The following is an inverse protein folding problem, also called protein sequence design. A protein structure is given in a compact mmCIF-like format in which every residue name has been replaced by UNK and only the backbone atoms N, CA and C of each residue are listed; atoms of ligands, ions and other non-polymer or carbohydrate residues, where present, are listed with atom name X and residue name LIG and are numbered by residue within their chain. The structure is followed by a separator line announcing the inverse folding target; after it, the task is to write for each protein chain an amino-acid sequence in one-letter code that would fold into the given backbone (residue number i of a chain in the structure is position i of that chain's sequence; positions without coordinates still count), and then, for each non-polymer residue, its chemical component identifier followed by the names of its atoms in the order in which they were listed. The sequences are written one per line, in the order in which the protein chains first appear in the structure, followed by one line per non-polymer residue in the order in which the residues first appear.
data_IF_342943537770
#
_entry.id   IF_342943537770
#
_cell.length_a   1.000
_cell.length_b   1.000
_cell.length_c   1.000
_cell.angle_alpha   90.00
_cell.angle_beta   90.00
_cell.angle_gamma   90.00
#
_symmetry.space_group_name_H-M   'P 1'
#
loop_
_entity.id
_entity.type
_entity.pdbx_description
1 polymer ?
#
# COMPACT_ATOMS: atom_id res chain seq x y z
N UNK A 1 -4.25 35.02 1.24
CA UNK A 1 -4.41 34.36 0.52
C UNK A 1 -5.43 33.18 0.95
N UNK A 2 -6.65 32.51 0.14
CA UNK A 2 -8.10 32.09 0.51
C UNK A 2 -7.55 30.33 0.72
N UNK A 3 -7.90 30.11 2.00
CA UNK A 3 -7.60 28.90 2.23
C UNK A 3 -8.52 27.87 0.94
N UNK A 4 -7.74 27.10 0.75
CA UNK A 4 -8.23 25.64 -0.15
C UNK A 4 -8.80 24.65 0.58
N UNK A 5 -10.20 24.45 0.46
CA UNK A 5 -10.67 23.27 1.14
C UNK A 5 -10.49 22.27 0.48
N UNK A 6 -9.64 20.73 0.96
CA UNK A 6 -9.78 19.76 0.67
C UNK A 6 -10.17 18.31 1.19
N UNK A 7 -11.06 17.64 0.17
CA UNK A 7 -11.99 16.32 1.05
C UNK A 7 -10.88 15.26 0.37
N UNK A 8 -10.79 14.41 1.18
CA UNK A 8 -10.29 13.19 1.32
C UNK A 8 -10.83 12.01 1.52
N UNK A 9 -11.51 11.32 0.68
CA UNK A 9 -12.51 10.09 0.62
C UNK A 9 -11.78 8.69 1.02
N UNK A 10 -12.28 8.35 2.20
CA UNK A 10 -11.68 6.77 2.07
C UNK A 10 -10.26 7.29 3.71
N UNK A 11 -10.28 6.39 4.56
CA UNK A 11 -9.23 6.53 5.62
C UNK A 11 -8.20 4.82 5.34
N UNK A 12 -8.36 4.46 4.77
CA UNK A 12 -7.14 3.05 4.46
C UNK A 12 -5.66 4.26 3.98
N UNK A 13 -4.95 3.10 3.46
CA UNK A 13 -3.30 3.39 3.28
C UNK A 13 -3.13 4.58 2.64
N UNK A 14 -3.56 5.12 1.90
CA UNK A 14 -3.87 5.63 0.25
C UNK A 14 -4.52 7.17 1.34
N UNK A 15 -6.02 6.86 1.87
CA UNK A 15 -6.66 8.06 1.76
C UNK A 15 -5.85 8.67 2.74
N UNK A 16 -5.17 8.39 3.92
CA UNK A 16 -4.62 8.86 5.22
C UNK A 16 -3.24 9.54 4.70
N UNK A 17 -2.38 8.66 4.46
CA UNK A 17 -1.05 9.17 3.51
C UNK A 17 -1.41 10.25 3.11
N UNK A 18 -2.84 10.67 1.54
CA UNK A 18 -3.06 11.53 1.06
C UNK A 18 -3.42 12.69 1.91
N UNK A 19 -3.83 12.83 3.39
CA UNK A 19 -4.56 13.67 3.87
C UNK A 19 -3.15 14.51 4.70
N UNK A 20 -2.27 13.27 5.13
CA UNK A 20 -0.89 14.01 5.50
C UNK A 20 -0.18 14.96 5.23
N UNK A 21 -0.08 13.90 3.70
CA UNK A 21 0.79 14.59 2.58
C UNK A 21 0.40 15.99 2.31
N UNK A 22 -0.76 16.84 1.86
CA UNK A 22 -1.47 17.69 1.68
C UNK A 22 -1.52 18.54 2.55
N UNK A 23 -1.78 17.70 4.36
CA UNK A 23 -1.63 18.63 5.40
C UNK A 23 -0.30 19.55 5.08
N UNK A 24 0.56 18.53 5.10
CA UNK A 24 1.95 18.59 5.49
C UNK A 24 3.10 19.64 4.73
N UNK A 25 2.01 19.67 3.07
CA UNK A 25 2.86 20.37 1.96
C UNK A 25 2.55 21.23 1.50
N UNK A 26 1.34 21.73 1.95
CA UNK A 26 0.33 22.94 1.69
C UNK A 26 0.05 23.50 3.06
N UNK A 27 -0.02 24.19 3.27
CA UNK A 27 0.00 25.57 4.32
C UNK A 27 -1.29 25.99 4.81
N UNK A 28 -1.68 26.12 3.07
CA UNK A 28 -2.83 27.23 2.75
C UNK A 28 -3.99 25.71 2.63
N UNK A 29 -3.88 24.79 2.68
CA UNK A 29 -5.02 23.76 2.76
C UNK A 29 -5.68 23.28 3.83
N UNK A 30 -6.94 23.37 4.02
CA UNK A 30 -7.94 22.51 5.08
C UNK A 30 -7.89 21.65 4.47
N UNK A 31 -7.87 20.25 5.51
CA UNK A 31 -8.12 19.02 4.69
C UNK A 31 -8.93 18.39 5.59
N UNK A 32 -9.86 18.04 5.36
CA UNK A 32 -11.39 17.12 5.85
C UNK A 32 -11.33 15.65 5.47
N UNK A 33 -11.16 14.31 5.95
CA UNK A 33 -11.16 13.03 5.49
C UNK A 33 -12.72 12.57 6.16
N UNK A 34 -13.20 12.41 5.37
CA UNK A 34 -14.21 11.76 5.05
C UNK A 34 -14.22 10.09 5.10
N UNK A 35 -15.00 9.21 6.01
CA UNK A 35 -14.68 7.53 5.48
C UNK A 35 -16.00 6.65 6.20
N UNK A 36 -16.67 6.04 5.90
CA UNK A 36 -17.13 5.09 6.24
C UNK A 36 -16.19 4.01 7.30
N UNK A 37 -15.27 3.64 7.21
CA UNK A 37 -14.61 2.60 7.69
C UNK A 37 -12.91 3.21 8.01
N UNK A 38 -13.00 2.80 8.90
CA UNK A 38 -11.72 3.36 10.06
C UNK A 38 -10.60 1.78 10.13
N UNK A 39 -9.66 1.83 10.78
CA UNK A 39 -8.66 0.82 11.23
C UNK A 39 -9.58 0.24 12.56
N UNK A 40 -9.84 -1.18 13.04
CA UNK A 40 -9.20 -2.26 12.50
C UNK A 40 -9.50 -2.56 10.76
N UNK A 41 -10.38 -1.90 10.86
CA UNK A 41 -11.50 -2.99 9.52
C UNK A 41 -11.44 -2.49 8.15
N UNK A 42 -10.25 -1.86 7.70
CA UNK A 42 -10.15 -1.46 6.26
C UNK A 42 -9.36 -2.38 5.48
N UNK A 43 -9.76 -2.51 4.22
CA UNK A 43 -8.66 -3.05 3.64
C UNK A 43 -6.99 -3.13 3.95
N UNK A 44 -6.82 -2.37 4.21
CA UNK A 44 -5.17 -2.30 4.25
C UNK A 44 -4.80 -3.16 6.02
N UNK A 45 -6.17 -2.84 6.74
CA UNK A 45 -5.39 -3.91 7.83
C UNK A 45 -5.03 -5.26 8.05
N UNK A 46 -5.78 -6.01 6.43
CA UNK A 46 -5.28 -7.25 6.30
C UNK A 46 -4.61 -7.61 4.79
N UNK A 47 -3.92 -6.37 4.73
CA UNK A 47 -2.79 -6.43 3.61
C UNK A 47 -1.80 -7.13 4.75
N UNK A 48 -0.84 -8.00 4.15
CA UNK A 48 0.39 -8.72 4.49
C UNK A 48 1.47 -7.51 4.59
N UNK A 49 1.35 -6.48 3.90
CA UNK A 49 2.54 -5.05 4.18
C UNK A 49 3.47 -5.25 4.26
N UNK A 50 4.43 -6.68 3.24
CA UNK A 50 5.41 -6.46 2.95
C UNK A 50 5.76 -5.37 1.68
N UNK A 51 6.77 -4.61 1.50
CA UNK A 51 7.30 -4.16 0.37
C UNK A 51 7.89 -3.88 -0.48
N UNK A 52 7.10 -4.81 -1.50
CA UNK A 52 7.48 -5.42 -2.93
C UNK A 52 6.55 -4.71 -3.93
N UNK A 53 7.62 -4.28 -4.76
CA UNK A 53 7.36 -3.88 -6.27
C UNK A 53 6.43 -4.90 -6.96
N UNK A 54 5.64 -4.86 -7.67
CA UNK A 54 4.88 -5.71 -8.66
C UNK A 54 5.01 -5.72 -9.54
N UNK A 55 5.29 -5.78 -10.54
CA UNK A 55 5.06 -5.84 -12.45
C UNK A 55 2.96 -5.86 -12.39
N UNK A 56 2.80 -4.85 -12.80
CA UNK A 56 1.37 -4.82 -12.76
C UNK A 56 1.21 -4.94 -14.86
N UNK A 57 0.43 -6.00 -14.81
CA UNK A 57 -1.06 -6.60 -14.96
C UNK A 57 -0.17 -8.58 -14.64
N UNK A 58 -0.73 -9.07 -13.29
CA UNK A 58 -0.63 -10.41 -13.27
C UNK A 58 1.04 -11.14 -13.39
N UNK A 59 1.80 -11.45 -12.44
CA UNK A 59 2.15 -12.84 -12.85
C UNK A 59 1.90 -14.02 -13.52
N UNK A 60 1.50 -13.86 -14.91
CA UNK A 60 1.28 -15.19 -15.70
C UNK A 60 0.99 -16.39 -14.63
N UNK A 61 0.36 -17.10 -14.77
CA UNK A 61 0.76 -18.63 -13.72
C UNK A 61 2.02 -19.45 -14.30
N UNK A 62 2.22 -18.89 -15.84
CA UNK A 62 3.33 -19.30 -16.37
C UNK A 62 4.36 -19.11 -16.32
N UNK A 63 4.56 -18.21 -15.30
CA UNK A 63 5.96 -17.44 -14.53
C UNK A 63 5.96 -18.10 -13.19
N UNK A 64 4.86 -18.88 -12.84
CA UNK A 64 4.32 -20.20 -11.80
C UNK A 64 5.30 -21.16 -12.32
N UNK A 65 5.79 -21.37 -13.61
CA UNK A 65 6.15 -22.76 -13.75
C UNK A 65 7.81 -22.86 -13.46
N UNK A 66 7.79 -24.06 -13.65
CA UNK A 66 9.34 -24.47 -12.75
C UNK A 66 10.50 -23.91 -13.59
N UNK A 67 9.92 -22.95 -15.26
CA UNK A 67 10.88 -22.97 -15.65
C UNK A 67 11.68 -21.74 -15.42
N UNK A 68 12.97 -21.54 -15.62
CA UNK A 68 14.13 -20.38 -15.33
C UNK A 68 13.83 -19.00 -16.40
N UNK A 69 13.22 -17.88 -15.63
CA UNK A 69 12.84 -16.48 -16.61
C UNK A 69 13.97 -16.47 -17.09
N UNK A 70 13.84 -15.48 -18.50
CA UNK A 70 14.98 -15.24 -19.27
C UNK A 70 15.71 -13.93 -18.80
N UNK A 71 14.37 -13.47 -18.15
CA UNK A 71 15.14 -12.20 -17.31
C UNK A 71 15.24 -12.62 -15.95
N UNK A 72 16.32 -12.87 -15.41
CA UNK A 72 16.82 -13.04 -14.17
C UNK A 72 16.97 -11.73 -13.03
N UNK A 73 17.03 -10.42 -13.48
CA UNK A 73 16.87 -9.28 -12.67
C UNK A 73 15.90 -8.43 -12.93
N UNK A 74 14.55 -8.46 -11.98
CA UNK A 74 13.65 -7.73 -12.17
C UNK A 74 14.19 -6.44 -11.85
N UNK A 75 13.24 -5.26 -12.72
CA UNK A 75 13.55 -3.76 -12.56
C UNK A 75 13.60 -3.49 -10.84
N UNK A 76 13.08 -3.79 -9.57
CA UNK A 76 12.88 -3.20 -8.38
C UNK A 76 14.01 -3.79 -7.87
N UNK A 77 15.14 -4.61 -8.25
CA UNK A 77 16.36 -5.22 -7.43
C UNK A 77 17.16 -4.25 -6.74
N UNK A 78 16.96 -3.32 -7.69
CA UNK A 78 18.43 -2.25 -7.07
C UNK A 78 17.21 -1.00 -5.76
N UNK A 79 15.74 -1.60 -5.48
CA UNK A 79 15.19 -0.77 -3.90
C UNK A 79 15.46 -1.77 -3.11
N UNK A 80 15.31 -2.48 -3.15
CA UNK A 80 15.52 -3.76 -2.09
C UNK A 80 17.20 -3.45 -1.54
N UNK A 81 16.72 -4.16 -0.13
CA UNK A 81 18.40 -4.46 0.32
C UNK A 81 19.22 -5.46 0.03
N UNK A 82 20.42 -5.20 -0.32
CA UNK A 82 21.15 -6.54 -1.05
C UNK A 82 20.42 -7.79 -1.84
N UNK A 83 19.65 -7.58 -2.62
CA UNK A 83 19.53 -8.07 -3.73
C UNK A 83 20.40 -9.15 -4.24
N UNK A 84 20.23 -10.60 -4.39
CA UNK A 84 21.09 -11.44 -5.12
C UNK A 84 20.00 -12.51 -5.67
N UNK A 85 21.27 -13.50 -5.89
CA UNK A 85 20.02 -14.95 -6.25
C UNK A 85 21.00 -15.90 -5.43
N UNK A 86 19.69 -16.69 -4.79
CA UNK A 86 20.34 -17.70 -4.38
C UNK A 86 21.04 -18.62 -4.51
N UNK A 87 21.85 -19.24 -3.53
CA UNK A 87 22.84 -20.21 -3.81
C UNK A 87 22.49 -21.40 -4.13
N UNK A 88 23.36 -22.60 -4.78
CA UNK A 88 22.64 -23.59 -4.89
C UNK A 88 22.95 -24.40 -3.35
N UNK A 89 23.62 -24.29 -2.71
CA UNK A 89 23.48 -24.45 -1.58
C UNK A 89 21.83 -23.90 -0.48
N UNK A 90 21.70 -23.38 -0.48
CA UNK A 90 20.01 -22.28 -0.10
C UNK A 90 18.77 -22.95 -1.02
N UNK A 91 19.16 -23.19 -2.18
CA UNK A 91 18.15 -23.87 -2.89
C UNK A 91 17.66 -25.44 -2.13
N UNK A 92 18.84 -25.88 -2.07
CA UNK A 92 18.48 -27.60 -1.68
C UNK A 92 17.22 -27.42 -0.24
N UNK A 93 16.65 -26.31 0.21
CA UNK A 93 15.55 -26.18 0.79
C UNK A 93 14.36 -25.78 0.06
N UNK A 94 14.48 -25.41 -1.22
CA UNK A 94 13.37 -25.38 -1.92
C UNK A 94 13.64 -25.89 -3.12
N UNK A 95 13.47 -27.23 -3.01
CA UNK A 95 13.90 -28.99 -4.01
C UNK A 95 12.65 -28.80 -5.24
N UNK A 96 11.73 -27.85 -5.18
CA UNK A 96 10.72 -28.20 -6.20
C UNK A 96 10.53 -26.84 -7.10
N UNK A 97 12.08 -25.84 -7.13
CA UNK A 97 12.41 -24.85 -7.36
C UNK A 97 13.88 -24.85 -8.00
N UNK A 98 14.08 -24.30 -9.33
CA UNK A 98 14.99 -23.86 -9.94
C UNK A 98 15.61 -23.00 -10.26
N UNK A 99 15.17 -22.08 -9.58
CA UNK A 99 15.90 -20.33 -9.46
C UNK A 99 15.31 -19.71 -8.43
N UNK A 100 15.62 -19.09 -7.66
CA UNK A 100 15.11 -18.05 -6.34
C UNK A 100 16.22 -16.73 -6.00
N UNK A 101 15.74 -15.88 -5.89
CA UNK A 101 16.30 -14.39 -5.49
C UNK A 101 16.21 -14.26 -4.12
N UNK A 102 17.33 -13.74 -3.29
CA UNK A 102 17.03 -12.92 -1.95
C UNK A 102 17.42 -11.58 -1.65
N UNK A 103 16.46 -11.11 -0.59
CA UNK A 103 16.89 -9.45 -0.67
C UNK A 103 16.32 -9.21 0.52
N UNK A 104 16.44 -8.29 1.20
CA UNK A 104 15.44 -7.32 2.05
C UNK A 104 14.97 -6.43 2.26
N UNK A 105 13.52 -6.65 2.83
CA UNK A 105 12.64 -5.38 2.35
C UNK A 105 11.80 -5.02 3.74
N UNK A 106 10.85 -4.32 4.05
CA UNK A 106 10.78 -3.59 4.79
C UNK A 106 9.11 -4.14 4.97
N UNK A 107 8.69 -4.20 6.49
CA UNK A 107 7.20 -4.42 6.23
C UNK A 107 6.50 -3.57 7.06
N UNK A 108 5.74 -2.66 6.92
CA UNK A 108 4.27 -2.08 7.16
C UNK A 108 3.47 -2.93 7.69
N UNK A 109 2.98 -2.73 9.20
CA UNK A 109 1.74 -3.58 10.31
C UNK A 109 0.63 -2.54 9.94
N UNK A 110 -0.17 -2.27 8.83
CA UNK A 110 -0.88 -1.76 8.76
C UNK A 110 -1.81 -0.96 10.37
N UNK A 111 -2.54 -2.09 11.00
CA UNK A 111 -2.74 -2.42 11.94
C UNK A 111 -2.11 -1.32 13.24
N UNK A 112 -0.83 -0.98 13.01
CA UNK A 112 -0.24 -0.16 14.63
C UNK A 112 0.02 1.41 12.92
N UNK A 113 0.49 1.17 11.61
CA UNK A 113 0.28 2.04 10.80
C UNK A 113 -1.01 2.99 10.82
N UNK A 114 -1.81 2.73 10.32
CA UNK A 114 -2.96 3.81 10.33
C UNK A 114 -3.97 4.39 11.09
N UNK A 115 -3.42 3.53 12.66
CA UNK A 115 -3.73 4.43 13.60
C UNK A 115 -3.00 5.83 14.10
N UNK A 116 -1.54 5.84 13.45
CA UNK A 116 -0.41 6.19 14.00
C UNK A 116 -0.89 7.71 12.84
N UNK A 117 -0.85 7.35 11.53
CA UNK A 117 -1.24 8.15 10.27
C UNK A 117 -2.46 8.83 11.08
N UNK A 118 -3.41 8.48 11.08
CA UNK A 118 -4.48 8.73 12.12
C UNK A 118 -4.35 10.16 12.84
N UNK A 119 -3.97 9.63 13.65
CA UNK A 119 -3.49 10.22 15.00
C UNK A 119 -2.33 11.60 14.35
N UNK A 120 -1.16 11.39 13.89
CA UNK A 120 -0.03 12.23 12.94
C UNK A 120 -0.66 13.55 11.98
N UNK A 121 -2.18 13.20 11.19
CA UNK A 121 -2.81 13.82 10.57
C UNK A 121 -4.21 15.06 11.90
N UNK A 122 -4.33 14.02 13.03
CA UNK A 122 -5.09 14.79 13.54
C UNK A 122 -4.26 15.79 14.97
N UNK A 123 -3.10 15.26 15.12
CA UNK A 123 -2.14 16.21 16.09
C UNK A 123 -1.59 17.69 15.55
N UNK A 124 -1.86 17.79 13.91
CA UNK A 124 -1.21 18.90 13.49
C UNK A 124 -1.94 20.28 13.90
N UNK A 125 -1.63 21.05 13.76
CA UNK A 125 -1.65 22.73 14.10
C UNK A 125 -3.03 23.02 13.42
N UNK A 126 -3.26 22.81 12.47
CA UNK A 126 -4.17 23.34 11.49
C UNK A 126 -6.08 22.05 11.94
N UNK A 127 -5.56 21.67 12.60
CA UNK A 127 -6.61 20.35 13.21
C UNK A 127 -7.47 19.87 12.17
N UNK A 128 -6.61 18.03 11.53
CA UNK A 128 -7.40 17.44 10.78
C UNK A 128 -8.91 17.46 10.72
N UNK A 129 -9.59 17.25 10.01
CA UNK A 129 -11.00 16.85 10.65
C UNK A 129 -11.10 16.16 10.16
N UNK A 130 -11.54 14.64 11.17
CA UNK A 130 -12.21 13.64 10.44
C UNK A 130 -13.64 13.22 10.58
N UNK A 131 -14.50 12.73 9.27
CA UNK A 131 -15.89 12.58 9.28
C UNK A 131 -16.01 11.33 9.27
N UNK A 132 -16.99 10.77 10.21
CA UNK A 132 -17.25 9.42 10.39
C UNK A 132 -18.75 9.37 9.44
N UNK A 133 -19.19 9.26 8.14
CA UNK A 133 -19.86 9.55 7.36
C UNK A 133 -19.52 7.93 5.67
N UNK A 134 -20.97 7.56 5.31
CA UNK A 134 -20.72 6.81 4.00
C UNK A 134 -21.54 7.79 3.08
N UNK A 135 -19.87 8.33 2.20
CA UNK A 135 -20.34 8.87 1.02
C UNK A 135 -21.16 8.13 0.08
N UNK A 136 -22.31 8.92 -0.29
CA UNK A 136 -23.55 8.28 -1.02
C UNK A 136 -22.94 9.33 -2.31
N UNK A 137 -23.00 10.36 -2.64
CA UNK A 137 -23.01 11.20 -3.66
C UNK A 137 -21.39 12.34 -3.59
N UNK A 138 -20.47 11.64 -4.45
CA UNK A 138 -19.59 12.87 -3.92
C UNK A 138 -20.05 14.46 -5.13
N UNK A 139 -20.46 14.24 -5.65
CA UNK A 139 -20.94 16.09 -6.80
C UNK A 139 -21.80 16.67 -5.48
N UNK A 140 -22.63 16.14 -4.78
CA UNK A 140 -23.16 16.79 -3.60
C UNK A 140 -22.17 17.80 -2.71
N UNK A 141 -21.44 16.63 -2.10
CA UNK A 141 -19.67 17.32 -1.73
C UNK A 141 -18.87 17.90 -2.20
N UNK A 142 -19.07 17.68 -3.73
CA UNK A 142 -17.88 18.44 -4.51
C UNK A 142 -18.28 19.98 -4.77
N UNK A 143 -19.73 20.50 -4.12
CA UNK A 143 -19.71 21.69 -4.53
C UNK A 143 -19.72 22.63 -2.57
N UNK A 144 -19.17 22.11 -1.59
CA UNK A 144 -18.46 22.50 -0.55
C UNK A 144 -17.05 22.68 -0.65
N UNK A 145 -15.91 22.20 -1.23
CA UNK A 145 -14.82 21.95 -1.36
C UNK A 145 -14.04 22.34 -2.44
N UNK A 146 -13.21 22.64 -2.61
CA UNK A 146 -12.29 23.39 -3.85
C UNK A 146 -11.64 22.27 -4.78
N UNK A 147 -11.22 21.09 -4.14
CA UNK A 147 -10.82 19.50 -4.67
C UNK A 147 -11.07 18.72 -3.98
N UNK A 148 -11.58 17.40 -4.22
CA UNK A 148 -11.49 15.83 -3.79
C UNK A 148 -10.42 15.43 -3.86
N UNK A 149 -9.74 14.60 -3.25
CA UNK A 149 -8.93 13.58 -3.34
C UNK A 149 -10.00 11.71 -3.24
N UNK A 150 -10.55 11.56 -4.42
CA UNK A 150 -11.58 9.72 -3.85
C UNK A 150 -10.15 9.00 -3.65
N UNK A 151 -10.00 8.32 -2.49
CA UNK A 151 -9.76 6.95 -2.58
C UNK A 151 -9.79 5.85 -2.06
N UNK A 152 -11.70 5.74 -2.03
CA UNK A 152 -12.24 5.09 -1.49
C UNK A 152 -11.95 3.61 -2.20
N UNK A 153 -11.20 3.21 -3.28
CA UNK A 153 -10.53 2.07 -3.38
C UNK A 153 -11.23 1.25 -4.02
N UNK A 154 -12.27 -0.07 -3.71
CA UNK A 154 -12.80 -0.79 -4.29
C UNK A 154 -14.63 -0.34 -4.05
N UNK A 155 -14.72 0.87 -3.15
CA UNK A 155 -16.08 1.51 -3.92
C UNK A 155 -16.44 2.07 -4.70
N UNK A 156 -15.18 2.49 -6.22
CA UNK A 156 -15.59 2.90 -6.95
C UNK A 156 -15.49 1.51 -8.14
N UNK A 157 -15.60 0.72 -7.69
CA UNK A 157 -15.47 -0.77 -9.27
C UNK A 157 -16.11 -1.98 -8.93
N UNK A 158 -16.52 -3.09 -9.65
CA UNK A 158 -17.29 -4.03 -9.90
C UNK A 158 -16.17 -4.92 -9.85
N UNK A 159 -16.13 -6.24 -8.73
CA UNK A 159 -14.89 -6.93 -9.18
C UNK A 159 -15.71 -8.00 -9.73
N UNK A 160 -15.00 -9.50 -9.64
CA UNK A 160 -15.50 -10.78 -10.56
C UNK A 160 -15.98 -11.73 -9.10
N UNK A 161 -14.67 -11.57 -8.08
CA UNK A 161 -15.44 -12.04 -6.89
C UNK A 161 -15.79 -11.21 -5.43
N UNK A 162 -16.88 -10.62 -4.91
CA UNK A 162 -17.11 -9.65 -3.96
C UNK A 162 -17.35 -10.43 -2.69
N UNK A 163 -17.13 -11.57 -2.57
CA UNK A 163 -17.28 -12.10 -1.35
C UNK A 163 -16.08 -11.56 -0.40
N UNK A 164 -16.65 -11.32 1.18
CA UNK A 164 -16.26 -10.88 2.11
C UNK A 164 -15.89 -11.81 3.20
N UNK A 165 -16.73 -13.26 3.20
CA UNK A 165 -16.75 -13.95 3.63
C UNK A 165 -15.33 -15.01 3.88
N UNK A 166 -15.07 -15.80 4.78
CA UNK A 166 -13.72 -16.25 4.63
C UNK A 166 -14.60 -17.61 4.38
N UNK A 167 -13.58 -18.06 2.71
CA UNK A 167 -13.83 -19.86 2.50
C UNK A 167 -12.93 -20.54 3.12
N UNK A 168 -13.64 -21.54 3.61
CA UNK A 168 -12.72 -22.87 4.16
C UNK A 168 -11.61 -23.47 2.90
N UNK A 169 -12.38 -23.50 1.98
CA UNK A 169 -11.51 -23.85 0.91
C UNK A 169 -10.38 -23.24 0.83
N UNK A 170 -10.78 -21.97 0.61
CA UNK A 170 -9.05 -21.21 0.54
C UNK A 170 -8.49 -20.87 1.35
N UNK A 171 -8.66 -21.06 2.86
CA UNK A 171 -8.06 -21.49 4.44
C UNK A 171 -7.31 -22.51 3.98
N UNK A 172 -7.46 -23.38 3.71
CA UNK A 172 -7.00 -24.98 3.75
C UNK A 172 -6.19 -24.90 2.46
N UNK A 173 -6.15 -24.17 1.34
CA UNK A 173 -5.50 -24.52 0.15
C UNK A 173 -4.13 -23.43 0.46
N UNK A 174 -4.48 -22.31 1.12
CA UNK A 174 -3.34 -21.41 1.55
C UNK A 174 -2.61 -22.45 2.69
N UNK A 175 -2.74 -22.64 3.44
CA UNK A 175 -2.48 -23.40 4.74
C UNK A 175 -1.67 -24.68 4.10
N UNK A 176 -1.96 -25.30 3.18
CA UNK A 176 -1.37 -26.38 2.30
C UNK A 176 -0.72 -25.71 1.96
N UNK A 177 -0.48 -24.81 0.49
CA UNK A 177 0.57 -24.18 0.36
C UNK A 177 1.71 -23.40 0.48
N UNK A 178 1.27 -23.30 2.08
CA UNK A 178 2.14 -22.27 2.19
C UNK A 178 2.96 -23.21 3.06
N UNK A 179 2.37 -24.53 3.65
CA UNK A 179 3.08 -25.97 4.23
C UNK A 179 3.98 -26.66 3.42
N UNK A 180 3.87 -26.82 2.44
CA UNK A 180 4.79 -27.61 1.14
C UNK A 180 6.35 -26.37 1.03
N UNK A 181 6.04 -24.94 1.16
CA UNK A 181 7.05 -24.50 1.27
C UNK A 181 8.05 -24.51 2.59
N UNK A 182 7.15 -24.21 3.70
CA UNK A 182 7.81 -24.29 4.86
C UNK A 182 7.32 -25.21 5.90
N UNK A 183 7.41 -26.21 6.04
CA UNK A 183 6.53 -27.12 6.55
C UNK A 183 6.25 -26.59 8.70
N UNK A 184 6.96 -25.82 9.16
CA UNK A 184 7.07 -25.40 10.53
C UNK A 184 5.25 -24.85 10.99
N UNK A 185 5.06 -24.05 9.90
CA UNK A 185 3.11 -23.65 10.37
C UNK A 185 2.76 -24.94 10.53
N UNK A 186 2.73 -25.71 10.14
CA UNK A 186 1.39 -26.95 10.27
C UNK A 186 1.20 -27.26 11.66
N UNK A 187 2.25 -26.78 12.49
CA UNK A 187 1.77 -26.69 14.14
C UNK A 187 1.64 -25.15 14.78
N UNK A 188 1.21 -24.36 14.30
CA UNK A 188 0.95 -23.38 14.43
C UNK A 188 -0.67 -23.24 14.41
N UNK A 189 -0.79 -21.94 16.00
CA UNK A 189 -2.13 -21.65 15.80
C UNK A 189 -2.40 -20.79 15.10
N UNK A 190 -3.47 -21.04 14.28
CA UNK A 190 -4.14 -19.82 13.65
C UNK A 190 -5.11 -18.50 14.69
N UNK A 191 -4.70 -17.62 14.45
CA UNK A 191 -5.17 -16.57 14.94
C UNK A 191 -6.20 -15.48 14.55
N UNK A 192 -6.41 -15.74 13.33
CA UNK A 192 -7.52 -15.14 12.62
C UNK A 192 -7.25 -15.47 11.09
N UNK A 193 -8.45 -15.00 10.37
CA UNK A 193 -8.85 -15.23 9.16
C UNK A 193 -9.28 -14.08 8.53
N UNK A 194 -8.84 -13.62 7.33
CA UNK A 194 -9.61 -12.17 7.07
C UNK A 194 -9.70 -12.23 5.59
N UNK A 195 -10.49 -11.47 4.86
CA UNK A 195 -11.12 -11.28 3.44
C UNK A 195 -10.81 -9.61 3.41
N UNK A 196 -9.88 -9.53 1.84
CA UNK A 196 -10.22 -7.88 1.34
C UNK A 196 -10.07 -8.31 0.05
N UNK A 197 -10.98 -7.70 -0.68
CA UNK A 197 -10.61 -6.90 -2.08
C UNK A 197 -9.78 -5.38 -2.59
N UNK A 198 -9.24 -5.68 -3.69
CA UNK A 198 -8.06 -5.14 -3.81
C UNK A 198 -8.59 -4.33 -5.46
N UNK A 199 -8.60 -2.84 -4.86
CA UNK A 199 -8.91 -2.16 -6.67
C UNK A 199 -7.94 -1.39 -7.36
N UNK A 200 -8.45 -1.53 -8.38
CA UNK A 200 -7.26 -1.48 -9.72
C UNK A 200 -7.60 -0.22 -10.68
N UNK A 201 -7.61 1.42 -10.07
CA UNK A 201 -7.81 2.11 -11.69
C UNK A 201 -7.26 3.53 -11.17
N UNK A 202 -6.30 4.41 -11.82
CA UNK A 202 -6.21 5.87 -11.37
C UNK A 202 -6.64 6.91 -12.50
N UNK A 203 -7.70 7.59 -12.02
CA UNK A 203 -8.17 8.73 -13.11
C UNK A 203 -8.25 10.26 -12.63
N UNK A 204 -8.31 11.78 -13.32
CA UNK A 204 -8.44 12.39 -12.88
C UNK A 204 -9.57 13.31 -13.80
N UNK A 205 -10.40 13.87 -13.42
CA UNK A 205 -11.87 14.36 -13.76
C UNK A 205 -11.93 15.53 -13.19
N UNK A 206 -11.83 17.15 -13.56
CA UNK A 206 -11.93 18.45 -13.42
C UNK A 206 -11.15 18.53 -12.17
N UNK A 207 -12.38 18.74 -10.69
CA UNK A 207 -11.57 19.26 -9.46
C UNK A 207 -11.43 17.75 -8.52
N UNK A 208 -11.46 16.46 -9.42
CA UNK A 208 -11.15 15.43 -8.39
C UNK A 208 -10.16 14.41 -9.04
N UNK A 209 -9.54 14.17 -7.65
CA UNK A 209 -8.06 13.60 -8.20
C UNK A 209 -8.63 11.72 -7.59
N UNK A 210 -9.02 11.08 -8.40
CA UNK A 210 -9.00 9.61 -8.18
C UNK A 210 -7.82 9.32 -7.98
N UNK A 211 -7.43 8.73 -6.66
CA UNK A 211 -6.22 8.46 -6.76
C UNK A 211 -6.54 6.60 -5.30
N UNK A 212 -7.12 5.80 -6.19
CA UNK A 212 -7.53 4.01 -5.91
C UNK A 212 -6.67 3.48 -7.18
N UNK A 213 -7.25 1.90 -6.78
CA UNK A 213 -6.97 1.24 -7.76
C UNK A 213 -5.20 0.47 -7.81
N UNK A 214 -4.50 0.40 -6.32
CA UNK A 214 -3.54 0.07 -6.27
C UNK A 214 -3.28 -1.66 -5.88
N UNK A 215 -4.40 -2.54 -6.46
CA UNK A 215 -4.51 -3.92 -6.49
C UNK A 215 -3.14 -3.79 -5.13
N UNK A 216 -2.38 -5.02 -5.12
CA UNK A 216 -1.70 -5.99 -3.85
C UNK A 216 -0.73 -4.72 -3.39
N UNK A 217 -0.38 -3.99 -3.99
CA UNK A 217 0.95 -2.36 -4.04
C UNK A 217 -0.05 -1.47 -3.45
N UNK A 218 -0.64 -1.35 -2.41
CA UNK A 218 -1.38 -0.16 -1.94
C UNK A 218 -0.29 0.28 -1.09
N UNK A 219 -0.22 -0.87 -0.31
CA UNK A 219 0.89 0.05 0.81
C UNK A 219 2.11 0.47 0.25
N UNK A 220 2.69 -0.46 -0.77
CA UNK A 220 4.20 0.12 -1.15
C UNK A 220 3.81 1.21 -1.64
N UNK A 221 3.21 1.66 -2.47
CA UNK A 221 2.98 2.90 -3.73
C UNK A 221 2.66 4.28 -2.91
N UNK A 222 1.60 3.63 -1.50
CA UNK A 222 0.98 4.89 -0.79
C UNK A 222 1.28 6.60 -1.10
N UNK A 223 2.26 6.40 -0.64
CA UNK A 223 3.37 7.50 -0.56
C UNK A 223 3.51 8.42 -1.90
N UNK A 224 3.72 7.47 -2.73
CA UNK A 224 4.47 8.21 -3.83
C UNK A 224 3.15 8.29 -5.16
N UNK A 225 2.30 7.88 -5.25
CA UNK A 225 0.61 7.87 -5.64
C UNK A 225 0.12 9.44 -4.98
N UNK A 226 0.22 9.70 -3.93
CA UNK A 226 0.15 10.70 -3.37
C UNK A 226 1.03 12.17 -4.02
N UNK A 227 2.03 11.89 -4.37
CA UNK A 227 2.66 12.91 -4.61
C UNK A 227 2.75 13.52 -6.61
N UNK A 228 2.26 12.28 -7.25
CA UNK A 228 1.96 12.03 -8.93
C UNK A 228 0.91 13.66 -9.03
N UNK A 229 -0.68 13.45 -8.43
CA UNK A 229 -1.28 14.95 -8.59
C UNK A 229 -1.02 15.95 -7.68
N UNK A 230 -0.33 15.92 -6.53
CA UNK A 230 0.01 16.87 -6.21
C UNK A 230 1.00 18.38 -7.03
N UNK A 231 1.87 17.65 -7.48
CA UNK A 231 3.14 17.80 -8.04
C UNK A 231 2.97 18.06 -9.28
N UNK A 232 1.85 17.60 -10.08
CA UNK A 232 1.80 17.66 -11.88
C UNK A 232 1.03 17.54 -12.56
N UNK A 233 0.09 18.40 -12.88
CA UNK A 233 -1.41 18.44 -13.40
C UNK A 233 -1.30 17.51 -14.92
N UNK A 234 -0.18 17.56 -15.40
CA UNK A 234 0.41 17.22 -16.86
C UNK A 234 0.99 15.36 -17.34
N UNK A 235 1.31 15.10 -15.99
CA UNK A 235 2.29 13.61 -16.54
C UNK A 235 1.35 12.82 -16.79
N UNK A 236 0.06 12.60 -17.26
CA UNK A 236 -1.24 11.18 -17.30
C UNK A 236 -0.98 10.64 -18.80
N UNK A 237 -0.03 11.38 -19.76
CA UNK A 237 0.08 10.84 -21.07
C UNK A 237 1.13 9.73 -21.77
N UNK A 238 1.36 8.79 -20.59
CA UNK A 238 2.39 7.33 -20.95
C UNK A 238 3.34 7.50 -20.50
N UNK A 239 4.03 6.12 -20.71
CA UNK A 239 4.47 4.82 -19.86
C UNK A 239 5.52 4.75 -19.22
N UNK A 240 6.09 3.87 -18.97
CA UNK A 240 6.44 2.87 -18.21
C UNK A 240 7.95 3.64 -17.67
N UNK A 241 8.62 4.54 -17.90
CA UNK A 241 9.47 5.54 -17.12
C UNK A 241 8.76 6.05 -15.58
N UNK A 242 7.77 6.50 -15.31
CA UNK A 242 6.52 6.94 -14.50
C UNK A 242 6.58 5.55 -13.05
N UNK A 243 6.65 5.05 -13.58
CA UNK A 243 6.77 3.79 -12.48
C UNK A 243 7.68 3.71 -11.78
N UNK A 244 9.43 4.16 -12.25
CA UNK A 244 10.32 4.20 -11.59
C UNK A 244 10.63 5.03 -10.38
N UNK A 245 10.15 6.72 -11.49
CA UNK A 245 10.02 7.76 -9.99
C UNK A 245 9.22 7.32 -9.20
N UNK A 246 7.69 7.27 -9.19
CA UNK A 246 6.62 6.50 -8.23
C UNK A 246 7.17 6.07 -7.28
N UNK A 247 8.13 5.10 -7.81
CA UNK A 247 8.30 3.99 -6.76
C UNK A 247 9.50 4.27 -6.07
N UNK A 248 10.23 5.13 -6.72
CA UNK A 248 11.87 5.40 -5.94
C UNK A 248 11.08 6.65 -5.16
N UNK A 249 10.09 7.52 -5.07
CA UNK A 249 9.43 8.41 -4.41
C UNK A 249 8.95 7.55 -3.47
N UNK A 250 8.06 6.93 -3.46
CA UNK A 250 7.22 6.50 -3.00
C UNK A 250 7.77 5.85 -1.51
N UNK A 251 9.27 5.00 -2.05
CA UNK A 251 10.28 4.50 -0.95
C UNK A 251 10.92 5.19 -0.10
N UNK A 252 11.61 6.52 -0.98
CA UNK A 252 11.93 7.22 -0.26
C UNK A 252 11.43 7.98 0.86
N UNK A 253 10.02 8.52 0.53
CA UNK A 253 8.91 9.41 1.20
C UNK A 253 8.73 7.99 2.75
N UNK A 254 8.54 7.01 2.32
CA UNK A 254 7.87 5.64 3.21
C UNK A 254 9.21 5.69 4.66
N UNK A 255 10.47 5.94 3.99
CA UNK A 255 11.45 5.81 4.96
C UNK A 255 11.35 6.79 5.85
N UNK A 256 11.45 7.73 4.87
CA UNK A 256 11.73 9.27 5.45
C UNK A 256 10.73 9.31 6.95
N UNK A 257 9.08 8.85 6.11
CA UNK A 257 8.00 9.02 7.13
C UNK A 257 8.30 8.14 8.16
N UNK A 258 8.78 6.93 7.96
CA UNK A 258 9.07 5.53 9.44
C UNK A 258 10.64 6.16 9.73
N UNK A 259 11.31 7.03 9.81
CA UNK A 259 12.27 7.01 10.06
C UNK A 259 11.74 8.25 11.03
N UNK A 260 10.99 9.17 10.76
CA UNK A 260 10.50 10.37 11.51
C UNK A 260 9.33 9.75 12.61
N UNK A 261 8.47 8.23 12.14
CA UNK A 261 7.81 7.79 13.49
C UNK A 261 8.97 7.04 14.25
N UNK A 262 9.61 6.07 14.38
CA UNK A 262 10.85 5.72 15.11
C UNK A 262 11.52 6.57 15.76
N UNK A 263 11.50 7.41 14.90
CA UNK A 263 12.46 8.93 16.15
C UNK A 263 11.10 9.33 17.20
N UNK A 264 10.00 9.40 16.75
CA UNK A 264 8.69 9.85 17.42
C UNK A 264 8.12 8.76 18.86
N UNK A 265 8.17 7.66 18.14
CA UNK A 265 7.89 6.85 19.45
C UNK A 265 9.38 6.16 20.07
N UNK A 266 9.58 6.25 21.78
CA UNK A 266 10.86 6.00 21.70
C UNK A 266 11.24 4.73 22.25
N UNK A 267 10.64 3.89 20.85
CA UNK A 267 11.06 2.64 20.56
C UNK A 267 12.34 2.33 20.12
N UNK A 268 13.43 1.71 20.98
CA UNK A 268 14.35 1.68 20.45
C UNK A 268 14.38 0.41 19.19
N UNK A 269 14.31 0.80 17.87
CA UNK A 269 14.25 -0.06 17.10
C UNK A 269 15.59 -0.73 16.83
N UNK A 270 15.88 -2.06 17.63
CA UNK A 270 16.76 -3.09 17.50
C UNK A 270 17.58 -2.95 16.13
N UNK A 271 17.57 -2.32 15.41
CA UNK A 271 18.81 -2.27 14.07
C UNK A 271 19.88 -3.20 14.26
N UNK A 272 20.05 -4.53 14.69
CA UNK A 272 21.18 -5.22 15.00
C UNK A 272 21.60 -5.63 13.63
N UNK A 273 22.49 -4.34 13.19
CA UNK A 273 23.35 -4.31 11.97
C UNK A 273 24.54 -5.07 12.40
N UNK A 274 24.84 -5.38 13.47
CA UNK A 274 25.81 -6.67 13.99
C UNK A 274 25.38 -7.79 14.26
N UNK A 275 25.46 -8.60 13.82
CA UNK A 275 25.93 -10.19 13.84
C UNK A 275 26.10 -11.11 12.81
N UNK A 276 27.58 -10.71 12.15
CA UNK A 276 28.10 -12.31 11.37
C UNK A 276 27.10 -13.54 10.57
#
# INVERSE_FOLDING_TARGET
MKCVKVLVVAAGVVGLSTAVCVAETLPYCSVTVIAETFSPDTTGDGAAGILLPKEFPEIPLEWQKPDIPCDKKPFWSDFVFRFRYITDHEMKRFSNHKFGQAFTTLKCECLNYLPWLEKRYCLKAVGGQIIHEKVTDLHKLALNYDAIMNCSGLGSSEVDDCRLEVDKEDSEGILERCCRLEPSPRAAQVMGEWVGLQPEYLHLQGRQVHNYGHGSCGVTLSWGTVLCPILTPSLFEKPPQARLNLLCRSLTLMLLYIDIFACATDEKWHFNLNNR
#
